data_IF_099140295888
#
_entry.id   IF_099140295888
#
_cell.length_a   1.000
_cell.length_b   1.000
_cell.length_c   1.000
_cell.angle_alpha   90.00
_cell.angle_beta   90.00
_cell.angle_gamma   90.00
#
_symmetry.space_group_name_H-M   'P 1'
#
loop_
_entity.id
_entity.type
_entity.pdbx_description
1 polymer ?
#
# COMPACT_ATOMS: atom_id res chain seq x y z
N UNK A 1 -18.24 0.93 -33.74
CA UNK A 1 -17.26 -0.50 -32.56
C UNK A 1 -17.35 0.18 -31.24
N UNK A 2 -16.95 1.70 -31.01
CA UNK A 2 -16.67 2.20 -29.98
C UNK A 2 -17.27 1.66 -28.60
N UNK A 3 -18.73 1.51 -28.93
CA UNK A 3 -19.41 1.78 -27.60
C UNK A 3 -19.39 0.62 -26.68
N UNK A 4 -19.13 -0.94 -27.26
CA UNK A 4 -19.03 -1.95 -26.80
C UNK A 4 -17.84 -2.15 -26.08
N UNK A 5 -16.62 -1.51 -26.36
CA UNK A 5 -15.97 -1.31 -25.37
C UNK A 5 -15.75 -0.53 -24.48
N UNK A 6 -16.21 0.68 -24.12
CA UNK A 6 -16.65 1.57 -23.12
C UNK A 6 -16.99 1.03 -22.16
N UNK A 7 -18.47 -0.21 -23.02
CA UNK A 7 -19.30 -0.92 -22.05
C UNK A 7 -18.18 -1.84 -21.38
N UNK A 8 -17.62 -2.71 -21.69
CA UNK A 8 -16.39 -3.48 -21.14
C UNK A 8 -15.47 -2.42 -20.43
N UNK A 9 -15.03 -2.20 -20.47
CA UNK A 9 -14.34 -0.70 -19.43
C UNK A 9 -14.94 -0.58 -17.90
N UNK A 10 -16.03 -0.37 -18.14
CA UNK A 10 -17.33 0.10 -17.05
C UNK A 10 -17.13 -1.52 -16.32
N UNK A 11 -17.76 -2.16 -17.22
CA UNK A 11 -17.24 -3.46 -16.08
C UNK A 11 -16.35 -3.81 -15.52
N UNK A 12 -15.27 -3.69 -15.51
CA UNK A 12 -13.95 -3.94 -15.31
C UNK A 12 -13.68 -3.12 -14.23
N UNK A 13 -13.80 -2.06 -14.23
CA UNK A 13 -13.49 -0.89 -13.44
C UNK A 13 -14.84 -1.06 -12.00
N UNK A 14 -15.95 -1.47 -12.48
CA UNK A 14 -16.87 -1.81 -11.19
C UNK A 14 -16.78 -3.06 -10.75
N UNK A 15 -15.85 -3.98 -10.96
CA UNK A 15 -15.44 -5.40 -10.55
C UNK A 15 -13.73 -5.09 -9.65
N UNK A 16 -13.48 -4.08 -10.11
CA UNK A 16 -12.18 -3.74 -9.68
C UNK A 16 -12.67 -2.94 -8.07
N UNK A 17 -13.29 -2.20 -7.96
CA UNK A 17 -14.31 -1.46 -7.54
C UNK A 17 -14.66 -1.97 -6.40
N UNK A 18 -15.08 -3.42 -7.06
CA UNK A 18 -16.03 -4.25 -5.73
C UNK A 18 -14.87 -5.08 -4.78
N UNK A 19 -13.68 -5.81 -5.83
CA UNK A 19 -13.25 -6.43 -5.10
C UNK A 19 -11.96 -5.33 -3.86
N UNK A 20 -12.23 -4.00 -4.30
CA UNK A 20 -11.75 -3.22 -3.68
C UNK A 20 -12.20 -3.11 -2.54
N UNK A 21 -13.59 -2.81 -2.43
CA UNK A 21 -14.50 -2.42 -1.54
C UNK A 21 -14.83 -3.63 -0.82
N UNK A 22 -14.67 -5.02 -0.85
CA UNK A 22 -14.74 -6.34 -0.68
C UNK A 22 -13.51 -6.40 0.63
N UNK A 23 -12.42 -5.91 -0.07
CA UNK A 23 -10.93 -5.99 0.60
C UNK A 23 -10.57 -4.87 1.51
N UNK A 24 -11.54 -3.62 1.19
CA UNK A 24 -10.87 -2.36 1.84
C UNK A 24 -9.91 -2.34 3.64
N UNK A 25 -10.54 -3.16 4.34
CA UNK A 25 -10.82 -3.13 5.69
C UNK A 25 -8.98 -4.06 5.89
N UNK A 26 -9.23 -5.08 4.91
CA UNK A 26 -8.04 -6.35 4.68
C UNK A 26 -6.51 -4.53 4.03
N UNK A 27 -6.67 -4.18 3.30
CA UNK A 27 -5.94 -3.24 2.67
C UNK A 27 -5.28 -2.22 4.10
N UNK A 28 -6.49 -1.88 4.29
CA UNK A 28 -6.29 -0.54 5.86
C UNK A 28 -5.50 -1.50 6.72
N UNK A 29 -5.63 -2.50 7.28
CA UNK A 29 -5.03 -3.33 8.45
C UNK A 29 -3.67 -3.33 7.79
N UNK A 30 -3.22 -4.25 6.70
CA UNK A 30 -2.28 -3.87 5.93
C UNK A 30 -0.85 -2.92 6.10
N UNK A 31 -1.66 -1.91 5.63
CA UNK A 31 -0.96 -0.84 5.57
C UNK A 31 -0.42 -0.34 7.23
N UNK A 32 -1.47 -0.06 8.04
CA UNK A 32 -0.92 0.24 9.31
C UNK A 32 -0.30 -1.11 9.77
N UNK A 33 0.04 -2.26 9.36
CA UNK A 33 0.78 -3.34 9.98
C UNK A 33 2.52 -2.99 9.66
N UNK A 34 2.69 -2.38 7.79
CA UNK A 34 3.31 -1.93 6.99
C UNK A 34 3.81 -0.67 8.27
N UNK A 35 3.19 -0.06 8.17
CA UNK A 35 3.67 1.37 8.76
C UNK A 35 4.62 0.92 10.12
N UNK A 36 3.71 -0.12 11.20
CA UNK A 36 4.56 -0.32 12.01
C UNK A 36 5.84 -0.93 12.28
N UNK A 37 6.00 -1.77 10.91
CA UNK A 37 7.06 -2.49 10.70
C UNK A 37 8.14 -1.73 9.88
N UNK A 38 7.85 -0.41 9.56
CA UNK A 38 8.57 0.15 8.80
C UNK A 38 9.50 1.00 10.55
N UNK A 39 8.23 1.59 10.93
CA UNK A 39 8.70 2.64 12.18
C UNK A 39 9.80 1.66 13.04
N UNK A 40 9.67 -0.04 13.66
CA UNK A 40 10.09 -0.45 14.28
C UNK A 40 11.73 -0.63 13.56
N UNK A 41 11.38 -1.09 12.28
CA UNK A 41 13.20 -0.94 11.59
C UNK A 41 13.61 0.35 11.57
N UNK A 42 13.32 1.72 11.60
CA UNK A 42 13.57 2.95 11.65
C UNK A 42 14.68 3.06 13.33
N UNK A 43 13.74 2.61 14.08
CA UNK A 43 13.86 2.74 15.82
C UNK A 43 15.14 1.84 15.76
N UNK A 44 15.13 0.64 15.41
CA UNK A 44 16.39 -0.11 15.34
C UNK A 44 17.65 0.28 14.89
N UNK A 45 17.31 0.82 13.61
CA UNK A 45 18.48 1.48 12.91
C UNK A 45 18.89 2.40 13.56
N UNK A 46 18.45 3.64 13.92
CA UNK A 46 18.93 4.90 14.79
C UNK A 46 19.60 4.13 16.32
N UNK A 47 19.04 2.87 16.93
CA UNK A 47 19.92 2.65 18.19
C UNK A 47 21.01 2.01 17.51
N UNK A 48 21.27 1.00 16.55
CA UNK A 48 22.58 0.82 15.61
C UNK A 48 23.78 2.14 15.77
N UNK A 49 23.34 3.31 15.52
CA UNK A 49 23.90 4.56 15.28
C UNK A 49 23.79 5.17 14.03
N UNK A 50 23.08 4.44 13.11
CA UNK A 50 22.42 5.32 11.88
C UNK A 50 21.96 6.41 11.83
N UNK A 51 22.11 7.45 11.11
CA UNK A 51 21.61 8.84 10.90
C UNK A 51 19.95 8.61 10.93
N UNK A 52 19.42 9.51 10.95
CA UNK A 52 17.85 9.32 11.06
C UNK A 52 17.57 9.23 9.67
N UNK A 53 18.37 10.32 8.53
CA UNK A 53 18.67 9.93 7.55
C UNK A 53 18.70 8.68 6.37
N UNK A 54 20.01 8.31 6.85
CA UNK A 54 20.38 6.61 6.66
C UNK A 54 19.43 5.89 6.86
N UNK A 55 18.76 5.88 7.91
CA UNK A 55 16.89 5.27 8.43
C UNK A 55 16.32 5.14 7.50
N UNK A 56 15.75 6.26 7.47
CA UNK A 56 14.59 6.43 6.08
C UNK A 56 15.26 5.75 5.20
N UNK A 57 15.66 5.99 4.22
CA UNK A 57 16.21 5.60 3.11
C UNK A 57 16.38 3.88 3.03
N UNK A 58 16.81 3.42 3.81
CA UNK A 58 16.51 2.01 3.85
C UNK A 58 15.25 1.00 4.55
N UNK A 59 13.96 2.15 4.83
CA UNK A 59 12.91 1.72 5.25
C UNK A 59 11.75 1.73 4.63
N UNK A 60 12.23 3.18 3.30
CA UNK A 60 11.55 2.81 2.22
C UNK A 60 11.13 1.60 1.53
N UNK A 61 10.25 0.76 0.89
CA UNK A 61 9.88 -0.50 0.13
C UNK A 61 8.86 0.10 -0.90
#
# INVERSE_FOLDING_TARGET
MEKKDDDKQQVIMAQAIRALAEHWATQVEFEKTMARVARVKFLALVAEGFTEEQALQLVRW
#
